data_IF_718507029367
#
_entry.id   IF_718507029367
#
_cell.length_a   1.000
_cell.length_b   1.000
_cell.length_c   1.000
_cell.angle_alpha   90.00
_cell.angle_beta   90.00
_cell.angle_gamma   90.00
#
_symmetry.space_group_name_H-M   'P 1'
#
loop_
_entity.id
_entity.type
_entity.pdbx_description
1 polymer ?
#
# COMPACT_ATOMS: atom_id res chain seq x y z
N UNK A 1 0.67 -10.29 -0.53
CA UNK A 1 0.72 -9.17 0.40
C UNK A 1 1.86 -9.54 1.39
N UNK A 2 3.06 -8.17 1.42
CA UNK A 2 4.14 -7.98 2.52
C UNK A 2 3.71 -7.03 2.97
N UNK A 3 4.24 -7.01 4.47
CA UNK A 3 3.84 -5.90 5.49
C UNK A 3 5.41 -5.84 6.41
N UNK A 4 5.77 -5.14 6.78
CA UNK A 4 6.94 -4.56 7.56
C UNK A 4 7.15 -3.14 8.28
N UNK A 5 7.52 -3.11 9.51
CA UNK A 5 7.21 -2.31 9.75
C UNK A 5 8.96 -1.12 9.61
N UNK A 6 8.92 -0.21 9.31
CA UNK A 6 10.07 0.94 9.62
C UNK A 6 9.96 1.63 11.26
N UNK A 7 11.39 2.16 10.82
CA UNK A 7 11.20 3.05 12.11
C UNK A 7 11.72 4.77 11.96
N UNK A 8 12.47 4.48 10.50
CA UNK A 8 12.05 6.08 10.26
C UNK A 8 12.09 5.93 8.81
N UNK A 9 11.32 6.93 8.35
CA UNK A 9 11.32 7.12 6.38
C UNK A 9 11.40 8.65 6.09
N UNK A 10 12.14 9.38 6.90
CA UNK A 10 12.60 10.85 6.82
C UNK A 10 11.48 11.73 6.39
N UNK A 11 10.11 10.98 6.37
CA UNK A 11 9.16 12.16 6.42
C UNK A 11 8.12 12.61 7.35
N UNK A 12 9.54 13.04 8.30
CA UNK A 12 8.48 12.98 9.88
C UNK A 12 7.17 14.94 9.88
N UNK A 13 7.63 15.86 9.01
CA UNK A 13 6.64 16.68 8.41
C UNK A 13 5.67 15.99 7.85
N UNK A 14 5.10 14.82 7.17
CA UNK A 14 4.21 14.85 6.64
C UNK A 14 3.30 13.38 7.46
N UNK A 15 3.96 12.98 8.85
CA UNK A 15 3.10 12.04 10.14
C UNK A 15 1.93 12.39 10.20
N UNK A 16 0.93 11.21 10.08
CA UNK A 16 1.00 9.72 10.23
C UNK A 16 1.34 9.69 8.07
N UNK A 17 2.84 8.61 8.43
CA UNK A 17 2.73 8.14 7.35
C UNK A 17 3.26 6.78 6.92
N UNK A 18 2.97 6.20 5.73
CA UNK A 18 3.39 5.37 4.64
C UNK A 18 3.17 5.07 3.78
N UNK A 19 4.24 3.75 2.89
CA UNK A 19 5.07 3.01 1.90
C UNK A 19 3.57 2.15 1.35
N UNK A 20 3.17 2.54 0.44
CA UNK A 20 2.72 1.23 -0.11
C UNK A 20 3.37 0.99 -1.42
N UNK A 21 3.39 0.18 -1.83
CA UNK A 21 4.02 -0.17 -3.16
C UNK A 21 5.03 0.83 -3.64
N UNK A 22 5.68 1.44 -3.37
CA UNK A 22 7.13 2.52 -3.07
C UNK A 22 6.24 3.87 -3.29
N UNK A 23 4.88 3.65 -3.19
CA UNK A 23 4.42 5.43 -3.00
C UNK A 23 4.02 5.51 -1.80
N UNK A 24 4.61 6.91 -1.24
CA UNK A 24 4.77 7.66 0.55
C UNK A 24 3.33 8.03 0.31
N UNK A 25 2.43 7.74 1.22
CA UNK A 25 1.22 8.28 1.98
C UNK A 25 1.44 9.38 3.17
N UNK A 26 0.96 10.25 2.96
CA UNK A 26 1.09 11.43 3.91
C UNK A 26 -0.27 11.46 4.63
N UNK A 27 -0.34 12.05 6.02
CA UNK A 27 -1.49 12.70 6.81
C UNK A 27 -2.43 11.21 7.03
N UNK A 28 -1.64 9.94 6.92
CA UNK A 28 -2.71 9.00 6.70
C UNK A 28 -3.69 8.16 7.86
N UNK A 29 -4.90 8.22 7.58
CA UNK A 29 -6.21 7.71 9.06
C UNK A 29 -5.65 6.07 8.58
N UNK A 30 -6.72 5.70 9.81
CA UNK A 30 -6.77 4.07 10.16
C UNK A 30 -7.59 3.61 9.21
N UNK A 31 -8.81 4.62 8.90
CA UNK A 31 -9.46 4.11 8.01
C UNK A 31 -8.99 4.22 6.03
N UNK A 32 -8.31 5.59 6.27
CA UNK A 32 -7.37 5.88 5.08
C UNK A 32 -6.61 4.68 4.49
N UNK A 33 -5.95 4.15 5.47
CA UNK A 33 -5.30 3.06 5.52
C UNK A 33 -5.85 1.67 4.44
N UNK A 34 -6.91 1.42 5.57
CA UNK A 34 -7.95 -0.13 5.30
C UNK A 34 -8.55 0.26 3.75
N UNK A 35 -8.90 1.36 3.77
CA UNK A 35 -9.17 1.78 2.60
C UNK A 35 -8.42 1.23 1.14
N UNK A 36 -7.06 1.90 1.23
CA UNK A 36 -6.25 1.74 0.43
C UNK A 36 -5.50 0.55 0.73
N UNK A 37 -5.55 -0.42 1.55
CA UNK A 37 -5.08 -2.39 1.60
C UNK A 37 -6.31 -2.59 0.77
N UNK A 38 -7.81 -2.69 1.08
CA UNK A 38 -8.57 -3.07 0.34
C UNK A 38 -8.60 -3.06 -1.32
N UNK A 39 -8.14 -1.41 -1.59
CA UNK A 39 -8.33 -1.31 -2.64
C UNK A 39 -6.98 -2.04 -3.52
N UNK A 40 -5.51 -2.39 -2.81
CA UNK A 40 -4.78 -2.62 -3.45
C UNK A 40 -5.03 -4.38 -3.54
N UNK A 41 -5.69 -5.38 -2.32
CA UNK A 41 -5.58 -6.43 -2.72
C UNK A 41 -7.06 -6.47 -3.47
N UNK A 42 -8.06 -6.05 -3.70
CA UNK A 42 -8.97 -5.82 -4.81
C UNK A 42 -8.32 -5.77 -6.36
N UNK A 43 -7.16 -5.17 -6.22
CA UNK A 43 -6.26 -5.36 -7.64
C UNK A 43 -5.80 -5.95 -8.03
N UNK A 44 -5.00 -6.87 -7.02
CA UNK A 44 -4.41 -8.14 -7.42
C UNK A 44 -5.47 -9.00 -7.82
N UNK A 45 -6.23 -9.36 -8.10
CA UNK A 45 -7.46 -10.42 -8.54
C UNK A 45 -7.01 -10.32 -9.96
N UNK A 46 -7.17 -8.58 -10.64
CA UNK A 46 -6.70 -8.38 -11.70
C UNK A 46 -5.56 -8.67 -12.63
N UNK A 47 -4.93 -8.69 -11.87
CA UNK A 47 -3.38 -8.78 -12.00
C UNK A 47 -3.06 -10.07 -12.20
N UNK A 48 -3.40 -10.88 -11.41
CA UNK A 48 -3.39 -12.56 -10.76
C UNK A 48 -3.17 -13.32 -12.30
N UNK A 49 -5.61 -12.88 -12.62
CA UNK A 49 -5.83 -13.47 -13.70
C UNK A 49 -4.97 -13.17 -15.13
N UNK A 50 -4.30 -12.19 -15.02
CA UNK A 50 -4.08 -11.57 -16.49
C UNK A 50 -2.25 -12.37 -16.49
N UNK A 51 -1.58 -12.57 -15.40
CA UNK A 51 -0.17 -13.10 -15.22
C UNK A 51 -0.83 -14.58 -15.58
N UNK A 52 -2.29 -14.70 -15.10
CA UNK A 52 -2.33 -16.45 -15.00
C UNK A 52 -2.67 -16.90 -17.08
N UNK A 53 -3.05 -15.79 -17.92
CA UNK A 53 -3.29 -16.16 -18.99
C UNK A 53 -2.02 -15.76 -20.32
N UNK A 54 -0.63 -15.17 -19.32
CA UNK A 54 0.08 -14.99 -20.70
C UNK A 54 1.23 -16.43 -20.14
N UNK A 55 0.40 -18.04 -19.47
CA UNK A 55 1.13 -19.12 -18.79
C UNK A 55 1.28 -19.46 -20.04
#
# INVERSE_FOLDING_TARGET
FSLTTARCLGSCGLAPVAVLDGKVRAKETPDGMVRHVREMVGRTKDLTEQQERVA
#
